data_IF_721400491110
#
_entry.id   IF_721400491110
#
_cell.length_a   1.000
_cell.length_b   1.000
_cell.length_c   1.000
_cell.angle_alpha   90.00
_cell.angle_beta   90.00
_cell.angle_gamma   90.00
#
_symmetry.space_group_name_H-M   'P 1'
#
loop_
_entity.id
_entity.type
_entity.pdbx_description
1 polymer ?
#
# COMPACT_ATOMS: atom_id res chain seq x y z
N UNK A 1 -6.04 20.24 -24.41
CA UNK A 1 -6.05 19.00 -25.38
C UNK A 1 -7.36 18.21 -24.61
N UNK A 2 -8.47 17.80 -25.55
CA UNK A 2 -9.47 16.64 -25.25
C UNK A 2 -8.70 15.53 -24.89
N UNK A 3 -7.96 14.69 -23.76
CA UNK A 3 -7.79 13.29 -23.46
C UNK A 3 -8.66 12.54 -24.06
N UNK A 4 -8.82 11.58 -25.37
CA UNK A 4 -9.68 11.03 -25.88
C UNK A 4 -10.21 9.68 -24.80
N UNK A 5 -9.12 9.48 -23.70
CA UNK A 5 -9.35 7.79 -22.50
C UNK A 5 -10.65 8.45 -21.25
N UNK A 6 -10.24 10.15 -21.13
CA UNK A 6 -10.61 10.64 -19.66
C UNK A 6 -12.12 10.20 -19.80
N UNK A 7 -13.37 10.40 -20.73
CA UNK A 7 -14.46 10.42 -20.75
C UNK A 7 -15.11 8.98 -20.31
N UNK A 8 -14.50 8.19 -21.59
CA UNK A 8 -14.67 6.84 -21.17
C UNK A 8 -14.65 6.12 -20.20
N UNK A 9 -13.31 6.49 -19.16
CA UNK A 9 -12.25 5.86 -17.85
C UNK A 9 -13.67 6.88 -16.96
N UNK A 10 -13.70 7.62 -17.00
CA UNK A 10 -14.04 8.05 -16.10
C UNK A 10 -15.98 7.76 -15.73
N UNK A 11 -16.85 7.61 -17.08
CA UNK A 11 -17.95 6.81 -16.92
C UNK A 11 -18.02 5.67 -16.57
N UNK A 12 -17.13 4.71 -17.48
CA UNK A 12 -16.71 3.09 -16.51
C UNK A 12 -16.60 3.32 -15.32
N UNK A 13 -15.90 4.28 -14.58
CA UNK A 13 -15.11 4.34 -13.05
C UNK A 13 -16.72 4.40 -12.73
N UNK A 14 -17.83 5.22 -12.15
CA UNK A 14 -19.02 5.81 -12.30
C UNK A 14 -19.83 4.64 -11.90
N UNK A 15 -19.66 3.58 -13.04
CA UNK A 15 -20.79 2.75 -12.73
C UNK A 15 -20.20 1.38 -12.05
N UNK A 16 -19.19 1.37 -12.20
CA UNK A 16 -18.14 0.22 -11.71
C UNK A 16 -17.05 0.30 -10.21
N UNK A 17 -16.94 1.42 -10.11
CA UNK A 17 -16.35 1.48 -8.61
C UNK A 17 -16.70 0.59 -7.27
N UNK A 18 -15.61 0.19 -7.24
CA UNK A 18 -15.85 -0.78 -5.37
C UNK A 18 -15.85 0.12 -4.73
N UNK A 19 -17.35 0.10 -3.62
CA UNK A 19 -17.60 0.45 -2.46
C UNK A 19 -16.15 0.27 -1.06
N UNK A 20 -15.60 1.40 -1.29
CA UNK A 20 -14.16 1.21 -0.38
C UNK A 20 -14.12 2.19 0.62
N UNK A 21 -13.87 2.20 2.26
CA UNK A 21 -13.86 2.78 3.16
C UNK A 21 -13.37 4.40 3.19
N UNK A 22 -12.13 4.47 2.49
CA UNK A 22 -11.17 5.10 1.95
C UNK A 22 -11.12 6.11 1.07
N UNK A 23 -12.63 5.76 0.15
CA UNK A 23 -13.16 6.42 -1.07
C UNK A 23 -14.39 6.90 -0.54
N UNK A 24 -14.88 6.90 0.54
CA UNK A 24 -15.84 7.46 0.87
C UNK A 24 -16.32 8.92 1.00
N UNK A 25 -17.28 9.99 0.95
CA UNK A 25 -17.12 11.03 1.11
C UNK A 25 -16.84 11.56 2.07
N UNK A 26 -17.04 10.77 3.39
CA UNK A 26 -16.44 11.16 4.52
C UNK A 26 -15.49 10.30 5.10
N UNK A 27 -14.35 10.24 4.03
CA UNK A 27 -12.96 9.58 5.00
C UNK A 27 -12.19 10.52 4.91
N UNK A 28 -11.73 10.43 6.44
CA UNK A 28 -11.22 12.05 6.73
C UNK A 28 -9.33 11.12 6.14
N UNK A 29 -8.40 12.62 5.71
CA UNK A 29 -7.20 12.22 4.89
C UNK A 29 -6.36 11.49 5.66
N UNK A 30 -6.40 11.10 7.39
CA UNK A 30 -6.14 10.17 8.04
C UNK A 30 -6.40 8.58 8.11
N UNK A 31 -7.62 8.39 7.44
CA UNK A 31 -8.17 7.17 6.82
C UNK A 31 -7.48 6.89 5.18
N UNK A 32 -7.37 7.66 4.84
CA UNK A 32 -6.93 7.44 3.10
C UNK A 32 -5.21 7.17 3.77
N UNK A 33 -4.62 8.17 4.38
CA UNK A 33 -3.10 7.59 4.65
C UNK A 33 -2.99 6.22 5.28
N UNK A 34 -3.81 6.02 6.02
CA UNK A 34 -3.96 4.73 6.45
C UNK A 34 -4.29 3.26 5.53
N UNK A 35 -4.86 3.76 4.80
CA UNK A 35 -5.63 2.66 3.54
C UNK A 35 -3.91 2.93 2.58
N UNK A 36 -3.18 3.54 2.17
CA UNK A 36 -2.38 3.87 1.61
C UNK A 36 -1.16 2.86 2.07
N UNK A 37 -0.78 3.08 2.97
CA UNK A 37 0.21 2.13 3.93
C UNK A 37 -0.33 0.70 3.76
N UNK A 38 -1.36 0.65 4.50
CA UNK A 38 -1.80 -0.91 4.38
C UNK A 38 -1.84 -2.28 2.93
N UNK A 39 -2.20 -1.02 2.16
CA UNK A 39 -2.28 -1.15 0.52
C UNK A 39 -1.21 -1.71 -0.13
N UNK A 40 -0.14 -0.91 0.44
CA UNK A 40 1.58 -1.45 0.12
C UNK A 40 1.89 -2.75 0.12
N UNK A 41 1.64 -3.37 -1.15
CA UNK A 41 1.85 -5.31 -1.31
C UNK A 41 0.73 -6.00 -0.49
N UNK A 42 -0.26 -5.24 -0.55
CA UNK A 42 -1.35 -6.08 0.41
C UNK A 42 -2.41 -6.03 -0.41
N UNK A 43 -3.43 -7.18 -0.71
CA UNK A 43 -4.59 -7.10 -1.68
C UNK A 43 -5.43 -6.38 -0.54
N UNK A 44 -6.53 -5.27 -1.27
CA UNK A 44 -7.73 -5.14 -0.51
C UNK A 44 -8.44 -6.24 0.16
N UNK A 45 -9.00 -7.16 -0.31
CA UNK A 45 -9.32 -8.23 0.60
C UNK A 45 -8.73 -8.90 1.86
N UNK A 46 -7.77 -7.88 2.08
CA UNK A 46 -7.04 -8.29 3.57
C UNK A 46 -6.60 -6.92 4.12
N UNK A 47 -6.70 -5.81 3.43
CA UNK A 47 -6.69 -4.23 4.08
C UNK A 47 -8.21 -4.00 4.66
N UNK A 48 -9.05 -4.46 3.85
CA UNK A 48 -10.29 -3.70 4.15
C UNK A 48 -11.29 -4.24 5.32
N UNK A 49 -10.88 -5.35 6.10
CA UNK A 49 -11.19 -5.61 7.88
C UNK A 49 -10.15 -5.27 8.53
N UNK A 50 -9.07 -4.46 8.70
CA UNK A 50 -7.89 -4.54 8.70
C UNK A 50 -8.17 -3.10 9.03
N UNK A 51 -8.43 -2.41 7.82
CA UNK A 51 -8.50 -0.76 7.80
C UNK A 51 -10.17 -0.21 8.90
N UNK A 52 -10.99 -1.07 8.97
CA UNK A 52 -12.13 -0.77 9.64
C UNK A 52 -11.76 -0.96 10.80
N UNK A 53 -11.40 -1.78 11.94
CA UNK A 53 -10.69 -2.21 12.88
C UNK A 53 -10.01 -1.50 13.32
N UNK A 54 -9.08 -0.96 12.55
CA UNK A 54 -7.67 0.26 12.91
C UNK A 54 -8.48 1.44 13.35
N UNK A 55 -9.60 2.60 12.38
CA UNK A 55 -10.28 3.64 12.24
C UNK A 55 -11.13 3.60 13.55
N UNK A 56 -11.70 2.22 14.11
CA UNK A 56 -12.36 2.12 14.89
C UNK A 56 -11.88 1.35 16.30
N UNK A 57 -10.53 1.90 16.30
CA UNK A 57 -9.29 1.75 17.65
C UNK A 57 -9.07 3.21 17.54
N UNK A 58 -8.35 3.71 16.82
CA UNK A 58 -7.52 4.84 16.17
C UNK A 58 -8.50 5.76 15.31
N UNK A 59 -9.58 6.40 15.27
CA UNK A 59 -10.07 7.28 14.15
C UNK A 59 -9.46 8.40 13.91
N UNK A 60 -8.27 8.72 14.77
CA UNK A 60 -7.38 10.40 14.76
C UNK A 60 -6.18 9.42 14.76
N UNK A 61 -4.78 10.44 14.01
CA UNK A 61 -2.80 10.38 14.27
C UNK A 61 -3.41 10.11 16.23
N UNK A 62 -3.98 11.46 16.66
CA UNK A 62 -3.46 11.81 18.55
C UNK A 62 -3.78 10.12 18.83
N UNK A 63 -5.23 9.43 18.51
CA UNK A 63 -5.42 8.35 19.26
C UNK A 63 -4.40 7.27 18.74
N UNK A 64 -3.74 7.44 18.18
CA UNK A 64 -2.75 6.23 17.80
C UNK A 64 -1.70 6.51 18.15
N UNK A 65 -1.18 7.78 18.55
CA UNK A 65 0.57 8.30 18.93
C UNK A 65 0.34 8.49 20.28
N UNK A 66 -0.61 8.04 20.92
CA UNK A 66 -0.95 7.80 22.48
C UNK A 66 -0.92 6.65 22.81
N UNK A 67 -1.20 5.54 22.29
CA UNK A 67 -0.80 4.08 22.64
C UNK A 67 0.79 3.87 22.80
N UNK A 68 1.15 2.47 23.09
CA UNK A 68 2.32 1.92 22.79
C UNK A 68 2.66 1.41 21.46
N UNK A 69 3.68 1.56 20.91
CA UNK A 69 4.44 1.00 19.66
C UNK A 69 3.57 -0.96 19.19
N UNK A 70 3.89 -1.33 20.44
CA UNK A 70 3.49 -2.56 20.89
C UNK A 70 1.64 -2.66 20.29
N UNK A 71 0.95 -1.87 20.13
CA UNK A 71 -0.55 -1.90 20.37
C UNK A 71 -0.78 -1.97 18.57
N UNK A 72 -0.22 -0.83 17.80
CA UNK A 72 0.19 -0.51 16.71
C UNK A 72 0.38 -2.02 16.00
N UNK A 73 1.46 -3.29 16.22
CA UNK A 73 1.99 -3.99 16.24
C UNK A 73 1.42 -5.19 15.86
N UNK A 74 0.56 -5.37 17.36
CA UNK A 74 -0.72 -5.97 17.52
C UNK A 74 -2.18 -6.08 16.44
N UNK A 75 -2.55 -4.90 16.43
CA UNK A 75 -3.01 -4.36 15.71
C UNK A 75 -3.49 -4.81 13.96
N UNK A 76 -1.79 -4.81 13.40
CA UNK A 76 -1.44 -4.64 12.28
C UNK A 76 -1.77 -6.30 12.10
N UNK A 77 -1.63 -7.25 12.76
CA UNK A 77 -2.03 -8.63 12.31
C UNK A 77 -1.10 -9.28 11.69
N UNK A 78 -2.37 -10.14 10.71
CA UNK A 78 -1.58 -10.76 9.37
C UNK A 78 -1.19 -10.09 8.14
N UNK A 79 -1.37 -8.47 8.11
CA UNK A 79 -1.38 -8.14 6.81
C UNK A 79 0.47 -7.71 5.74
N UNK A 80 1.27 -8.60 6.67
CA UNK A 80 2.93 -9.13 6.48
C UNK A 80 3.27 -7.18 6.23
N UNK A 81 4.54 -7.27 6.47
CA UNK A 81 5.49 -6.24 6.50
C UNK A 81 5.33 -5.17 7.58
N UNK A 82 5.49 -5.81 9.19
CA UNK A 82 5.34 -5.19 10.17
C UNK A 82 5.66 -4.26 10.49
N UNK A 83 7.07 -3.62 9.98
CA UNK A 83 7.78 -2.72 9.99
C UNK A 83 6.60 -1.50 9.62
N UNK A 84 5.42 -1.76 8.91
CA UNK A 84 4.82 -0.53 8.66
C UNK A 84 3.69 -0.14 9.66
N UNK A 85 3.58 -0.93 10.70
CA UNK A 85 2.86 -0.59 11.32
C UNK A 85 3.27 0.31 12.80
N UNK A 86 4.91 -0.06 13.11
CA UNK A 86 5.79 0.90 13.30
C UNK A 86 5.87 2.50 13.04
N UNK A 87 6.07 2.43 11.38
CA UNK A 87 6.01 3.27 10.63
C UNK A 87 5.04 4.22 10.65
N UNK A 88 3.58 3.74 10.72
CA UNK A 88 2.34 4.06 10.99
C UNK A 88 2.44 4.96 12.08
N UNK A 89 2.85 4.37 13.50
CA UNK A 89 2.73 5.23 14.45
C UNK A 89 3.89 6.12 14.77
N UNK A 90 4.69 6.45 14.25
CA UNK A 90 5.94 6.86 14.27
C UNK A 90 5.23 8.40 13.19
N UNK A 91 5.24 7.95 12.29
CA UNK A 91 3.93 9.25 11.39
C UNK A 91 3.01 9.83 12.59
N UNK A 92 1.87 8.98 12.66
CA UNK A 92 1.29 9.60 13.78
C UNK A 92 1.46 10.17 14.89
N UNK A 93 2.36 9.82 15.68
CA UNK A 93 3.10 10.67 16.67
C UNK A 93 4.18 12.56 16.01
N UNK A 94 4.14 12.11 14.42
CA UNK A 94 4.90 13.49 14.01
C UNK A 94 3.39 14.25 13.68
N UNK A 95 2.69 13.47 13.17
CA UNK A 95 1.27 14.39 12.57
C UNK A 95 0.80 15.07 13.86
N UNK A 96 0.99 14.59 14.78
CA UNK A 96 0.23 14.72 16.40
C UNK A 96 0.90 16.15 16.48
N UNK A 97 2.28 15.82 16.76
CA UNK A 97 3.09 17.32 17.47
C UNK A 97 3.84 18.19 16.94
N UNK A 98 3.79 18.52 15.44
CA UNK A 98 4.10 18.98 14.15
C UNK A 98 3.20 19.74 13.25
N UNK A 99 2.21 18.85 13.15
CA UNK A 99 1.08 19.16 11.84
C UNK A 99 -0.56 19.59 12.95
N UNK A 100 -0.47 19.41 14.20
CA UNK A 100 -1.65 19.59 15.04
C UNK A 100 -2.59 18.43 14.90
N UNK A 101 -2.06 17.77 14.84
CA UNK A 101 -3.17 16.41 14.56
C UNK A 101 -3.72 16.11 12.90
N UNK A 102 -3.08 17.11 12.19
CA UNK A 102 -3.74 16.96 10.77
C UNK A 102 -2.99 16.36 10.07
N UNK A 103 -3.29 15.48 9.03
CA UNK A 103 -2.12 15.19 8.14
C UNK A 103 -2.27 16.26 6.99
N UNK A 104 -0.41 16.29 6.80
CA UNK A 104 -0.31 17.60 5.76
C UNK A 104 -0.61 17.30 4.52
N UNK A 105 -1.26 18.41 3.49
CA UNK A 105 -1.45 18.31 2.42
C UNK A 105 -1.08 18.40 1.17
N UNK A 106 0.66 18.67 1.42
CA UNK A 106 1.61 19.26 0.94
C UNK A 106 2.51 17.60 0.37
N UNK A 107 2.66 17.11 -0.82
CA UNK A 107 3.34 16.14 -1.16
C UNK A 107 4.48 15.88 -0.75
N UNK A 108 5.17 17.47 -0.34
CA UNK A 108 6.72 17.53 0.09
C UNK A 108 6.70 17.52 1.76
N UNK A 109 5.46 18.09 2.60
CA UNK A 109 5.61 17.69 3.88
C UNK A 109 5.03 16.28 4.15
N UNK A 110 4.71 15.61 3.12
CA UNK A 110 4.26 14.03 3.39
C UNK A 110 5.50 13.21 3.37
N UNK A 111 6.14 13.91 2.43
CA UNK A 111 7.75 12.64 2.10
C UNK A 111 8.62 12.86 3.22
N UNK A 112 8.66 13.76 3.99
CA UNK A 112 8.99 13.79 5.26
C UNK A 112 8.57 13.07 6.50
N UNK A 113 7.50 12.38 6.51
CA UNK A 113 7.21 11.34 7.12
C UNK A 113 7.93 9.77 7.09
N UNK A 114 7.83 9.31 8.60
CA UNK A 114 8.48 7.88 7.89
C UNK A 114 7.84 7.09 7.59
N UNK A 115 8.27 5.89 6.46
CA UNK A 115 7.91 4.89 5.74
C UNK A 115 6.79 5.61 4.37
N UNK A 116 6.82 7.05 4.41
CA UNK A 116 6.26 7.42 3.20
C UNK A 116 7.05 8.22 1.75
N UNK A 117 6.68 6.89 0.93
CA UNK A 117 7.56 7.09 -0.11
C UNK A 117 6.97 8.25 -1.18
N UNK A 118 7.52 8.41 -2.41
CA UNK A 118 6.64 9.38 -3.79
C UNK A 118 5.50 8.76 -4.02
N UNK A 119 5.26 7.42 -4.35
CA UNK A 119 3.99 6.81 -4.14
C UNK A 119 2.87 7.03 -3.38
N UNK A 120 2.85 7.25 -1.77
CA UNK A 120 2.34 7.45 -1.47
C UNK A 120 2.18 8.92 -0.85
N UNK A 121 2.91 9.84 -0.75
CA UNK A 121 2.88 10.93 -1.04
C UNK A 121 1.70 11.78 -1.70
N UNK A 122 3.00 11.40 -3.35
CA UNK A 122 1.07 11.48 -4.17
C UNK A 122 -0.07 10.85 -4.43
N UNK A 123 -0.25 9.81 -3.73
CA UNK A 123 -1.50 9.19 -3.56
C UNK A 123 -2.42 9.68 -2.63
N UNK A 124 -1.75 10.00 -1.39
CA UNK A 124 -2.63 11.10 -0.25
C UNK A 124 -2.92 12.21 -0.07
N UNK A 125 -1.76 12.70 -1.17
CA UNK A 125 -1.63 14.57 -1.89
C UNK A 125 -3.01 14.33 -2.84
N UNK A 126 -3.58 13.63 -3.53
CA UNK A 126 -4.20 13.55 -4.72
C UNK A 126 -5.69 13.11 -3.96
N UNK A 127 -5.74 11.59 -3.04
CA UNK A 127 -7.21 10.49 -2.90
C UNK A 127 -7.78 11.96 -1.53
N UNK A 128 -6.52 11.90 -1.05
CA UNK A 128 -7.24 13.28 0.62
C UNK A 128 -7.78 14.12 0.24
N UNK A 129 -7.12 15.40 -0.65
CA UNK A 129 -6.97 16.39 -0.71
C UNK A 129 -7.31 16.90 -2.30
N UNK A 130 -7.43 16.35 -2.92
CA UNK A 130 -7.36 16.78 -4.50
C UNK A 130 -6.37 17.22 -5.47
N UNK A 131 -5.28 17.11 -4.80
CA UNK A 131 -3.81 17.83 -5.17
C UNK A 131 -3.72 16.90 -6.80
N UNK A 132 -3.19 18.20 -7.74
CA UNK A 132 -2.59 17.13 -8.99
C UNK A 132 -1.64 16.52 -8.80
N UNK A 133 -1.04 15.46 -8.59
CA UNK A 133 0.36 14.50 -9.44
C UNK A 133 -0.36 13.48 -9.65
N UNK A 134 0.67 12.94 -10.76
CA UNK A 134 0.65 11.76 -11.06
C UNK A 134 0.84 10.31 -9.55
N UNK A 135 0.07 9.33 -9.93
CA UNK A 135 0.21 8.64 -8.91
C UNK A 135 0.21 7.18 -9.53
N UNK A 136 1.19 6.59 -9.63
CA UNK A 136 1.66 5.47 -10.27
C UNK A 136 1.82 4.25 -9.63
N UNK A 137 1.03 3.74 -9.33
CA UNK A 137 0.80 2.34 -8.65
C UNK A 137 0.97 1.04 -9.82
N UNK A 138 1.25 -0.11 -9.43
CA UNK A 138 1.23 -1.11 -10.45
C UNK A 138 0.00 -1.34 -11.15
N UNK A 139 -0.96 -1.08 -10.86
CA UNK A 139 -2.41 -1.42 -11.91
C UNK A 139 -2.21 0.23 -12.50
N UNK A 140 -1.69 1.28 -12.07
CA UNK A 140 -1.86 2.28 -13.28
C UNK A 140 -0.66 2.49 -14.20
N UNK A 141 0.59 2.05 -13.42
CA UNK A 141 1.49 1.35 -14.69
C UNK A 141 1.35 0.50 -15.57
N UNK A 142 0.78 -0.37 -15.34
CA UNK A 142 0.48 -1.56 -16.17
C UNK A 142 -0.49 -1.11 -17.49
N UNK A 143 -1.64 -0.07 -16.63
CA UNK A 143 -2.57 0.25 -17.85
C UNK A 143 -1.91 1.49 -18.62
N UNK A 144 -1.25 2.15 -18.48
CA UNK A 144 -0.34 3.12 -19.17
C UNK A 144 0.39 2.28 -19.95
N UNK A 145 1.12 1.61 -19.64
CA UNK A 145 1.90 0.79 -20.88
C UNK A 145 1.30 -0.03 -21.52
N UNK A 146 0.12 -0.55 -21.52
CA UNK A 146 -0.84 -1.04 -22.08
C UNK A 146 -1.45 0.10 -23.50
N UNK A 147 -1.90 0.73 -22.95
CA UNK A 147 -2.83 1.60 -23.36
C UNK A 147 -1.97 2.76 -24.07
N UNK A 148 -0.98 3.40 -23.73
CA UNK A 148 -0.18 4.41 -24.46
C UNK A 148 1.51 3.85 -25.12
N UNK A 149 1.68 2.67 -24.64
CA UNK A 149 2.86 2.31 -25.11
C UNK A 149 3.32 1.01 -25.83
N UNK A 150 1.92 0.36 -25.82
CA UNK A 150 1.81 -0.75 -26.86
C UNK A 150 2.67 -2.04 -25.94
N UNK A 151 2.99 -1.83 -24.51
CA UNK A 151 3.55 -2.91 -24.08
C UNK A 151 2.64 -3.70 -22.55
N UNK A 152 2.84 -5.12 -22.57
CA UNK A 152 2.12 -6.25 -22.15
C UNK A 152 2.31 -5.65 -20.46
N UNK A 153 3.36 -5.59 -19.75
CA UNK A 153 4.00 -4.76 -18.47
C UNK A 153 4.67 -3.33 -18.84
N UNK A 154 4.64 -2.83 -17.81
CA UNK A 154 5.82 -1.84 -17.28
C UNK A 154 6.99 -2.07 -16.96
N UNK A 155 8.42 -1.50 -17.37
CA UNK A 155 9.59 -1.69 -16.61
C UNK A 155 9.26 -2.51 -15.00
N UNK A 156 10.33 -3.11 -14.52
CA UNK A 156 10.65 -3.47 -12.92
C UNK A 156 10.38 -2.66 -12.05
N UNK A 157 10.90 -0.97 -12.29
CA UNK A 157 11.14 0.13 -11.72
C UNK A 157 9.89 1.48 -12.07
N UNK A 158 9.64 2.27 -11.17
CA UNK A 158 9.02 3.22 -12.47
C UNK A 158 10.05 4.31 -12.79
N UNK A 159 9.82 4.46 -13.92
CA UNK A 159 10.45 5.27 -14.73
C UNK A 159 10.48 7.15 -15.01
N UNK A 160 11.61 8.07 -15.18
CA UNK A 160 11.05 9.20 -15.81
C UNK A 160 10.29 9.73 -16.47
N UNK A 161 10.27 8.53 -18.02
CA UNK A 161 9.34 8.68 -19.05
C UNK A 161 8.41 7.85 -18.59
N UNK A 162 7.89 7.09 -17.67
CA UNK A 162 6.47 6.63 -17.18
C UNK A 162 5.91 8.01 -16.35
N UNK A 163 6.77 8.61 -15.69
CA UNK A 163 5.90 9.66 -14.53
C UNK A 163 5.76 10.97 -16.06
N UNK A 164 6.45 11.26 -16.77
CA UNK A 164 6.10 11.99 -17.91
C UNK A 164 5.27 11.65 -18.46
N UNK A 165 4.89 10.32 -19.46
CA UNK A 165 3.29 10.03 -19.91
C UNK A 165 2.05 9.85 -18.75
N UNK A 166 2.34 9.47 -17.57
CA UNK A 166 1.66 9.88 -16.68
C UNK A 166 0.86 11.56 -16.35
N UNK A 167 1.52 12.46 -16.17
CA UNK A 167 1.40 13.73 -15.96
C UNK A 167 0.94 14.23 -17.12
N UNK A 168 1.15 13.55 -18.55
CA UNK A 168 0.58 14.25 -19.68
C UNK A 168 -0.55 13.94 -19.95
N UNK A 169 -0.88 12.85 -19.07
CA UNK A 169 -2.74 12.30 -19.26
C UNK A 169 -2.98 12.78 -18.08
N UNK A 170 -2.67 13.52 -17.00
CA UNK A 170 -3.40 14.25 -16.53
C UNK A 170 -3.80 15.24 -16.91
N UNK A 171 -5.63 15.51 -16.64
CA UNK A 171 -6.31 16.80 -16.75
C UNK A 171 -5.97 17.63 -16.27
N UNK A 172 -6.23 18.84 -16.58
CA UNK A 172 -5.88 20.13 -15.66
C UNK A 172 -6.10 20.65 -14.70
N UNK A 173 -7.19 20.61 -14.71
CA UNK A 173 -8.73 20.33 -13.51
C UNK A 173 -8.00 19.58 -12.00
N UNK A 174 -7.60 19.88 -10.94
CA UNK A 174 -7.43 19.03 -9.73
C UNK A 174 -8.30 18.02 -9.17
N UNK A 175 -9.40 18.30 -8.99
CA UNK A 175 -10.47 17.66 -9.01
C UNK A 175 -10.50 16.57 -9.95
N UNK A 176 -10.96 16.49 -11.10
CA UNK A 176 -10.88 15.63 -12.62
C UNK A 176 -9.39 15.20 -12.05
N UNK A 177 -8.16 15.53 -12.22
CA UNK A 177 -7.41 14.74 -12.14
C UNK A 177 -7.16 13.80 -10.79
N UNK A 178 -7.64 14.09 -9.96
CA UNK A 178 -7.83 12.89 -8.84
C UNK A 178 -8.39 12.09 -9.23
N UNK A 179 -9.93 12.67 -9.18
CA UNK A 179 -11.21 11.39 -9.94
C UNK A 179 -10.27 10.48 -11.10
N UNK A 180 -9.68 11.13 -12.10
CA UNK A 180 -8.59 9.97 -13.11
C UNK A 180 -7.99 9.39 -12.49
N UNK A 181 -7.08 9.51 -11.67
CA UNK A 181 -6.15 8.72 -11.10
C UNK A 181 -6.54 7.45 -9.94
N UNK A 182 -7.44 7.74 -9.62
CA UNK A 182 -8.88 6.56 -8.86
C UNK A 182 -9.02 5.93 -9.98
N UNK A 183 -9.84 6.60 -11.39
CA UNK A 183 -10.45 5.72 -11.88
C UNK A 183 -10.01 4.43 -13.29
N UNK A 184 -8.38 5.35 -13.30
CA UNK A 184 -7.49 4.64 -14.01
C UNK A 184 -6.92 3.21 -13.09
N UNK A 185 -6.63 3.11 -11.58
CA UNK A 185 -6.27 2.51 -11.02
C UNK A 185 -7.10 1.15 -11.20
N UNK A 186 -8.65 1.90 -11.13
CA UNK A 186 -9.88 0.49 -10.79
C UNK A 186 -9.62 0.40 -11.88
N UNK A 187 -9.31 0.43 -13.14
CA UNK A 187 -9.46 -0.34 -14.33
C UNK A 187 -8.46 -1.13 -14.36
N UNK A 188 -7.25 -0.40 -13.53
CA UNK A 188 -6.02 -1.92 -13.65
C UNK A 188 -6.50 -2.91 -12.56
N UNK A 189 -7.10 -2.72 -11.92
CA UNK A 189 -7.68 -3.81 -10.96
C UNK A 189 -8.41 -4.72 -11.03
N UNK A 190 -9.49 -4.19 -11.75
CA UNK A 190 -10.77 -5.15 -11.97
C UNK A 190 -10.83 -5.33 -13.53
N UNK A 191 -10.55 -4.79 -15.10
CA UNK A 191 -10.86 -5.17 -15.72
C UNK A 191 -9.22 -5.39 -16.75
N UNK A 192 -8.54 -4.50 -16.71
CA UNK A 192 -7.15 -4.48 -17.13
C UNK A 192 -6.32 -5.07 -16.13
N UNK A 193 -6.30 -6.61 -15.87
CA UNK A 193 -5.37 -7.30 -15.19
C UNK A 193 -4.29 -7.92 -15.48
N UNK A 194 -3.57 -8.05 -14.42
CA UNK A 194 -2.24 -8.49 -15.19
C UNK A 194 -2.32 -10.05 -16.34
N UNK A 195 -2.33 -10.63 -15.51
CA UNK A 195 -3.20 -12.40 -16.01
C UNK A 195 -3.97 -12.07 -16.91
N UNK A 196 -5.11 -11.85 -16.89
CA UNK A 196 -6.73 -12.15 -17.62
C UNK A 196 -6.92 -10.78 -17.57
N UNK A 197 -6.90 -9.59 -18.65
CA UNK A 197 -7.70 -8.56 -19.02
C UNK A 197 -8.44 -8.77 -19.84
N UNK A 198 -9.58 -8.21 -19.08
CA UNK A 198 -10.89 -8.32 -19.60
C UNK A 198 -11.26 -7.16 -20.91
N UNK A 199 -11.02 -7.64 -22.08
CA UNK A 199 -10.53 -6.11 -23.36
C UNK A 199 -11.84 -6.11 -24.25
N UNK A 200 -13.01 -7.32 -23.60
CA UNK A 200 -14.02 -7.05 -24.63
C UNK A 200 -15.05 -5.94 -23.66
N UNK A 201 -14.72 -5.78 -22.01
CA UNK A 201 -15.57 -4.77 -21.74
C UNK A 201 -14.53 -3.14 -21.40
N UNK A 202 -14.00 -3.35 -21.65
CA UNK A 202 -12.63 -1.87 -21.31
C UNK A 202 -13.12 -1.00 -22.12
N UNK A 203 -13.71 0.24 -21.60
CA UNK A 203 -13.93 1.38 -21.94
C UNK A 203 -13.30 2.17 -22.92
N UNK A 204 -11.94 1.65 -23.44
CA UNK A 204 -10.61 2.59 -23.66
C UNK A 204 -10.42 1.29 -24.73
N UNK A 205 -11.14 0.42 -25.16
CA UNK A 205 -10.44 -0.65 -25.88
C UNK A 205 -9.93 -0.61 -27.31
N UNK A 206 -10.73 0.36 -27.34
CA UNK A 206 -10.45 0.93 -29.59
C UNK A 206 -9.59 1.61 -29.59
N UNK A 207 -8.92 2.80 -27.98
CA UNK A 207 -7.70 3.32 -27.96
C UNK A 207 -6.07 2.51 -27.57
N UNK A 208 -6.32 1.19 -27.29
CA UNK A 208 -5.35 0.79 -26.63
C UNK A 208 -4.78 -0.15 -27.29
N UNK A 209 -3.28 0.63 -27.47
CA UNK A 209 -2.48 0.40 -28.46
C UNK A 209 -1.72 -0.71 -28.45
N UNK A 210 -1.60 -1.33 -27.28
CA UNK A 210 -1.05 -2.75 -27.14
C UNK A 210 -2.48 -3.86 -27.47
N UNK A 211 -3.68 -3.54 -27.89
CA UNK A 211 -4.58 -4.43 -28.39
C UNK A 211 -4.73 -4.26 -29.89
N UNK A 212 -4.27 -3.34 -30.34
CA UNK A 212 -4.26 -2.70 -31.45
C UNK A 212 -2.81 -3.58 -31.96
N UNK A 213 -2.03 -3.75 -31.83
CA UNK A 213 -1.25 -4.46 -31.72
C UNK A 213 -0.76 -6.02 -31.82
N UNK A 214 -2.13 -6.43 -31.54
CA UNK A 214 -2.46 -7.76 -31.27
C UNK A 214 -1.78 -8.43 -30.42
N UNK A 215 -1.64 -7.86 -29.03
CA UNK A 215 -1.42 -8.19 -27.47
C UNK A 215 0.05 -8.87 -27.70
N UNK A 216 1.14 -8.05 -28.19
CA UNK A 216 2.44 -8.96 -27.88
C UNK A 216 2.97 -9.21 -26.40
N UNK A 217 3.30 -9.89 -26.51
CA UNK A 217 3.91 -10.57 -25.40
C UNK A 217 5.17 -10.36 -24.62
N UNK A 218 5.26 -9.96 -23.39
CA UNK A 218 6.45 -9.28 -22.96
C UNK A 218 7.46 -10.65 -22.76
N UNK A 219 8.78 -10.56 -22.95
CA UNK A 219 9.80 -11.31 -22.71
C UNK A 219 10.05 -12.26 -21.85
N UNK A 220 10.05 -11.22 -20.28
CA UNK A 220 10.55 -11.40 -19.36
C UNK A 220 8.96 -10.89 -18.59
N UNK A 221 8.37 -12.14 -17.19
CA UNK A 221 7.17 -11.87 -16.56
C UNK A 221 7.71 -12.04 -15.63
N UNK A 222 7.20 -10.94 -14.57
CA UNK A 222 7.55 -11.15 -13.13
C UNK A 222 7.21 -12.24 -12.22
N UNK A 223 8.42 -12.82 -11.73
CA UNK A 223 8.01 -14.37 -11.19
C UNK A 223 7.31 -13.96 -9.52
N UNK A 224 6.84 -14.87 -9.02
CA UNK A 224 6.11 -14.69 -7.95
C UNK A 224 7.15 -15.32 -6.51
N UNK A 225 7.47 -14.53 -5.78
CA UNK A 225 8.15 -15.12 -4.71
C UNK A 225 7.53 -16.32 -3.95
N UNK A 226 8.81 -17.47 -3.56
CA UNK A 226 8.38 -19.01 -2.92
C UNK A 226 8.33 -18.06 -1.12
N UNK A 227 6.95 -18.51 -0.71
CA UNK A 227 6.97 -17.95 1.30
C UNK A 227 7.16 -19.43 1.70
N UNK A 228 7.17 -20.34 1.68
CA UNK A 228 6.98 -21.48 2.66
C UNK A 228 8.83 -21.51 2.79
N UNK A 229 8.58 -22.45 3.89
CA UNK A 229 10.30 -22.59 4.35
C UNK A 229 11.15 -21.31 4.46
N UNK A 230 10.67 -19.76 4.43
CA UNK A 230 11.29 -19.14 4.67
C UNK A 230 11.85 -18.03 5.85
N UNK A 231 12.56 -17.51 5.96
CA UNK A 231 13.53 -16.72 6.46
C UNK A 231 11.91 -15.92 7.19
N UNK A 232 11.07 -15.11 5.81
CA UNK A 232 9.65 -14.44 5.83
C UNK A 232 8.85 -15.37 6.90
N UNK A 233 8.83 -16.00 6.51
CA UNK A 233 7.63 -17.39 7.05
C UNK A 233 8.03 -17.22 8.50
N UNK A 234 9.41 -17.85 8.98
CA UNK A 234 9.69 -18.09 10.03
C UNK A 234 9.51 -16.73 11.24
N UNK A 235 10.15 -15.80 11.11
CA UNK A 235 9.86 -14.02 11.13
C UNK A 235 8.50 -13.92 11.65
N UNK A 236 7.13 -14.36 10.59
CA UNK A 236 5.86 -14.03 10.81
C UNK A 236 5.32 -15.01 11.88
N UNK A 237 5.79 -16.39 12.07
CA UNK A 237 5.39 -17.03 13.12
C UNK A 237 6.07 -16.28 14.54
N UNK A 238 7.28 -16.19 14.58
CA UNK A 238 7.95 -15.93 15.95
C UNK A 238 6.99 -14.81 16.26
N UNK A 239 6.66 -13.70 15.72
CA UNK A 239 6.08 -11.96 15.28
C UNK A 239 4.94 -12.55 15.97
N UNK A 240 4.00 -13.90 15.19
CA UNK A 240 2.59 -14.41 15.71
C UNK A 240 2.08 -14.39 17.35
N UNK A 241 3.36 -15.58 17.57
CA UNK A 241 3.66 -15.78 19.18
C UNK A 241 3.31 -14.49 20.19
N UNK A 242 4.33 -13.42 19.82
CA UNK A 242 4.43 -12.22 20.72
C UNK A 242 3.25 -11.61 20.56
N UNK A 243 2.37 -11.31 19.72
CA UNK A 243 1.44 -10.30 19.57
C UNK A 243 0.02 -11.16 20.07
N UNK A 244 -0.19 -13.05 20.27
CA UNK A 244 -0.50 -13.54 21.07
C UNK A 244 -0.53 -13.76 22.72
N UNK A 245 0.93 -12.83 22.84
CA UNK A 245 0.96 -13.38 24.22
C UNK A 245 0.89 -11.73 24.99
N UNK A 246 0.31 -11.75 26.23
CA UNK A 246 0.43 -10.62 27.00
C UNK A 246 1.45 -10.28 27.76
N UNK A 247 2.65 -11.14 28.12
CA UNK A 247 3.60 -11.09 28.54
C UNK A 247 5.27 -11.59 27.62
N UNK A 248 5.91 -10.48 28.64
CA UNK A 248 7.52 -10.97 27.53
C UNK A 248 7.74 -12.97 27.28
N UNK A 249 8.18 -13.41 26.30
CA UNK A 249 8.63 -14.74 26.09
C UNK A 249 10.24 -14.76 26.43
N UNK A 250 10.25 -16.39 26.99
CA UNK A 250 11.44 -16.71 27.02
C UNK A 250 12.41 -17.08 25.96
N UNK A 251 13.36 -17.76 25.24
CA UNK A 251 13.87 -17.84 24.14
C UNK A 251 13.40 -19.46 23.41
N UNK A 252 13.05 -20.14 24.45
CA UNK A 252 12.47 -21.36 24.54
C UNK A 252 11.02 -21.19 23.98
N UNK A 253 10.32 -20.32 24.43
CA UNK A 253 8.57 -20.21 23.98
C UNK A 253 9.07 -20.61 22.21
N UNK A 254 9.66 -20.49 21.46
CA UNK A 254 9.72 -20.24 20.36
C UNK A 254 10.24 -21.85 19.75
N UNK A 255 10.72 -22.63 20.30
CA UNK A 255 11.55 -23.42 20.07
C UNK A 255 10.42 -24.84 18.73
N UNK A 256 9.39 -24.54 19.88
CA UNK A 256 7.93 -25.22 19.01
C UNK A 256 7.56 -24.44 17.94
N UNK A 257 7.51 -22.71 17.67
CA UNK A 257 7.03 -22.57 16.46
C UNK A 257 7.76 -22.38 15.11
N UNK A 258 8.87 -22.99 15.04
CA UNK A 258 10.22 -23.12 13.94
C UNK A 258 11.19 -23.96 14.27
N UNK A 259 11.28 -25.45 13.89
CA UNK A 259 12.37 -26.46 13.79
C UNK A 259 13.71 -26.23 13.93
N UNK A 260 14.02 -25.23 12.99
CA UNK A 260 15.21 -25.01 12.18
C UNK A 260 15.71 -23.90 12.88
N UNK A 261 16.89 -24.34 14.45
CA UNK A 261 17.31 -23.59 15.58
C UNK A 261 18.48 -22.07 14.77
N UNK A 262 18.78 -22.36 13.94
CA UNK A 262 19.69 -21.43 12.95
C UNK A 262 18.58 -20.49 12.42
N UNK A 263 17.82 -20.35 11.69
CA UNK A 263 16.72 -20.14 10.97
C UNK A 263 15.97 -18.82 12.01
N UNK A 264 15.47 -19.77 13.04
CA UNK A 264 14.94 -19.20 14.11
C UNK A 264 15.67 -17.83 14.61
N UNK A 265 17.07 -18.27 15.19
CA UNK A 265 17.87 -17.19 15.75
C UNK A 265 17.87 -16.25 14.84
N UNK A 266 18.50 -15.96 13.50
CA UNK A 266 18.24 -15.49 12.59
C UNK A 266 17.11 -14.41 12.07
N UNK A 267 16.08 -15.49 12.34
CA UNK A 267 14.46 -14.70 11.89
C UNK A 267 14.37 -13.59 13.48
N UNK A 268 15.15 -13.89 14.61
CA UNK A 268 14.73 -13.07 15.68
C UNK A 268 15.07 -12.04 15.62
N UNK A 269 16.67 -12.24 15.74
CA UNK A 269 17.64 -11.07 14.96
C UNK A 269 17.23 -10.25 14.55
N UNK A 270 16.39 -10.55 13.56
CA UNK A 270 16.13 -9.80 12.15
C UNK A 270 15.17 -9.00 12.64
N UNK A 271 13.90 -9.86 13.65
CA UNK A 271 13.02 -8.80 14.04
C UNK A 271 13.76 -7.85 15.41
N UNK A 272 14.87 -8.44 15.62
CA UNK A 272 14.88 -6.64 17.08
C UNK A 272 15.83 -6.01 16.13
N UNK A 273 16.62 -6.42 15.15
CA UNK A 273 16.79 -5.22 14.25
C UNK A 273 16.15 -4.36 13.38
N UNK A 274 15.02 -4.95 13.57
CA UNK A 274 13.72 -3.64 12.93
C UNK A 274 12.67 -3.44 13.83
N UNK A 275 13.20 -3.28 14.95
CA UNK A 275 12.92 -2.58 16.58
C UNK A 275 11.17 -3.76 16.18
N UNK A 276 10.83 -4.60 15.85
CA UNK A 276 9.34 -4.83 16.71
C UNK A 276 9.67 -6.33 17.43
N UNK A 277 10.64 -6.32 18.03
CA UNK A 277 11.02 -6.97 19.17
C UNK A 277 11.82 -6.34 20.19
N UNK A 278 11.63 -6.01 21.18
CA UNK A 278 12.64 -5.33 22.39
C UNK A 278 13.36 -6.72 22.85
N UNK A 279 14.68 -7.36 23.19
CA UNK A 279 14.91 -8.00 24.39
C UNK A 279 15.30 -7.23 25.55
N UNK A 280 14.71 -8.15 26.63
CA UNK A 280 14.67 -7.27 27.90
C UNK A 280 15.95 -7.71 28.73
N UNK A 281 16.64 -6.87 29.41
CA UNK A 281 17.76 -7.55 30.61
C UNK A 281 17.45 -8.92 31.24
N UNK A 282 16.52 -9.14 31.24
CA UNK A 282 16.04 -10.25 32.13
C UNK A 282 16.33 -11.99 30.78
N UNK A 283 16.50 -11.15 29.31
CA UNK A 283 16.47 -12.65 28.50
C UNK A 283 15.55 -12.81 27.94
N UNK A 284 13.90 -11.99 28.67
CA UNK A 284 12.68 -12.49 27.38
C UNK A 284 12.80 -11.17 26.43
N UNK A 285 12.15 -11.86 25.38
CA UNK A 285 11.50 -11.06 24.24
C UNK A 285 9.97 -10.40 24.56
N UNK A 286 9.89 -8.87 24.47
CA UNK A 286 8.37 -8.53 24.11
C UNK A 286 8.17 -7.60 22.51
N UNK A 287 6.88 -6.90 22.46
CA UNK A 287 6.69 -6.17 21.49
C UNK A 287 7.21 -4.79 21.91
N UNK A 288 7.71 -3.67 21.33
CA UNK A 288 7.97 -2.20 21.52
C UNK A 288 7.06 -1.64 21.92
N UNK A 289 7.80 -1.06 22.94
CA UNK A 289 7.74 -0.32 23.84
C UNK A 289 6.97 0.97 24.15
#
# INVERSE_FOLDING_TARGET
>A
MTLPYLQPVLGWYSANARDLPWRAPAATPWSVLVSEVMLQQTPVSRVLPAHRAWLARWPSPAELAADPPAAAVRQWGRLGYPRRALRLHETAGIVTRQHAGQVPSSRDELLKLPGIGAYTAAAVAVFAFGRRHAVLDTNVRRVLARLASGREFPGPQPSAAEYRLAESLLPTDPAVAARWSVAVMELGALTCTAARPKCGGCPVARQCAWLAEGRPSAEIRPAGQRYEGTDRQCRGRLLALLRESPEPLWLKNFDAIWPDDSQRARALDGLVADGLVDPLPDGRFALPA
#
